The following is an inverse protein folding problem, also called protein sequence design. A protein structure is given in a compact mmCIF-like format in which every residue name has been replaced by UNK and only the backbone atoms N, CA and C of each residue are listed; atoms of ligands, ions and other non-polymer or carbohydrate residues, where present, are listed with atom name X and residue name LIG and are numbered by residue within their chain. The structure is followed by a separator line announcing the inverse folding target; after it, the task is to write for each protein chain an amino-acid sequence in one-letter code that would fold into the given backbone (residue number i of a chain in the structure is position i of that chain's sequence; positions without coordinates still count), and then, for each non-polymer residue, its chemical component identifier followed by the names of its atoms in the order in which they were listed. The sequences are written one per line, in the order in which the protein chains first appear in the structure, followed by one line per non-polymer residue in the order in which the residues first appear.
data_IF_707795735452
#
_entry.id   IF_707795735452
#
_cell.length_a   1.000
_cell.length_b   1.000
_cell.length_c   1.000
_cell.angle_alpha   90.00
_cell.angle_beta   90.00
_cell.angle_gamma   90.00
#
_symmetry.space_group_name_H-M   'P 1'
#
loop_
_entity.id
_entity.type
_entity.pdbx_description
1 polymer ?
#
# COMPACT_ATOMS: atom_id res chain seq x y z
N UNK A 1 -0.76 -12.51 -39.89
CA UNK A 1 -0.23 -11.48 -39.88
C UNK A 1 -1.33 -10.70 -39.13
N UNK A 2 -0.43 -10.40 -37.54
CA UNK A 2 -0.98 -9.22 -37.08
C UNK A 2 0.38 -9.36 -35.69
N UNK A 3 1.05 -8.31 -36.10
CA UNK A 3 2.66 -7.43 -35.53
C UNK A 3 1.68 -6.77 -34.80
N UNK A 4 2.04 -8.07 -33.20
CA UNK A 4 1.98 -6.96 -31.97
C UNK A 4 3.38 -6.68 -31.30
N UNK A 5 4.23 -5.64 -32.10
CA UNK A 5 5.22 -4.84 -31.71
C UNK A 5 4.65 -3.88 -31.40
N UNK A 6 4.07 -3.75 -29.81
CA UNK A 6 3.16 -2.45 -29.04
C UNK A 6 4.71 -2.33 -28.09
N UNK A 7 5.45 -0.96 -28.89
CA UNK A 7 6.55 -0.11 -28.36
C UNK A 7 5.90 -0.12 -26.67
N UNK A 8 6.38 -0.55 -25.66
CA UNK A 8 5.68 0.25 -24.22
C UNK A 8 5.98 1.50 -24.05
N UNK A 9 4.79 2.02 -23.95
CA UNK A 9 4.06 3.32 -23.39
C UNK A 9 5.51 3.67 -22.74
N UNK A 10 5.99 5.16 -23.71
CA UNK A 10 6.95 5.45 -22.44
C UNK A 10 6.78 6.18 -21.11
N UNK A 11 7.11 5.54 -20.31
CA UNK A 11 6.63 6.13 -18.94
C UNK A 11 6.90 7.82 -19.22
N UNK A 12 5.92 8.54 -18.45
CA UNK A 12 6.59 10.00 -18.34
C UNK A 12 7.59 9.83 -17.06
N UNK A 13 9.08 10.63 -17.26
CA UNK A 13 9.61 10.66 -16.14
C UNK A 13 8.70 11.10 -14.71
N UNK A 14 9.11 10.52 -13.50
CA UNK A 14 8.75 11.06 -12.27
C UNK A 14 9.41 12.92 -12.13
N UNK A 15 8.40 13.80 -11.73
CA UNK A 15 9.31 14.59 -11.44
C UNK A 15 10.29 14.83 -10.27
N UNK A 16 11.33 15.42 -10.59
CA UNK A 16 12.27 15.45 -9.45
C UNK A 16 11.76 16.19 -8.36
N UNK A 17 12.66 15.24 -7.29
CA UNK A 17 12.33 15.52 -5.77
C UNK A 17 12.41 16.84 -5.60
N UNK A 18 12.24 18.25 -5.04
CA UNK A 18 12.83 19.91 -4.89
C UNK A 18 13.64 19.40 -4.41
N UNK A 19 14.82 20.35 -4.36
CA UNK A 19 15.89 19.78 -3.39
C UNK A 19 15.79 20.32 -2.14
N UNK A 20 14.65 21.52 -1.72
CA UNK A 20 14.41 22.53 -0.56
C UNK A 20 13.79 21.15 0.06
N UNK A 21 13.24 20.09 0.15
CA UNK A 21 12.08 19.34 0.88
C UNK A 21 12.93 18.62 1.85
N UNK A 22 12.65 18.50 2.83
CA UNK A 22 13.07 17.73 3.96
C UNK A 22 12.66 16.45 3.54
N UNK A 23 13.52 15.70 2.99
CA UNK A 23 13.10 14.46 3.03
C UNK A 23 14.41 13.88 1.91
N UNK A 24 14.97 12.42 2.22
CA UNK A 24 14.95 11.93 3.29
C UNK A 24 15.08 11.87 4.61
N UNK A 25 14.85 12.56 5.61
CA UNK A 25 14.73 12.20 7.29
C UNK A 25 14.68 11.58 8.22
N UNK A 26 15.61 11.11 9.15
CA UNK A 26 15.19 10.72 10.25
C UNK A 26 13.99 10.88 11.43
N UNK A 27 12.96 12.08 11.44
CA UNK A 27 12.14 12.39 11.40
C UNK A 27 11.98 13.46 11.16
N UNK A 28 10.51 13.25 11.00
CA UNK A 28 9.43 14.52 9.79
C UNK A 28 8.96 15.81 10.95
N UNK A 29 9.64 16.83 10.16
CA UNK A 29 9.28 18.26 10.47
C UNK A 29 8.03 18.59 10.84
N UNK A 30 7.49 19.63 11.44
CA UNK A 30 5.69 20.41 11.36
C UNK A 30 6.27 21.49 11.34
N UNK A 31 5.46 21.80 9.45
CA UNK A 31 5.00 22.97 9.85
C UNK A 31 3.01 23.68 9.65
N UNK A 32 3.47 24.84 9.90
CA UNK A 32 1.79 25.17 9.86
C UNK A 32 1.12 24.83 8.78
N UNK A 33 0.10 24.83 8.71
CA UNK A 33 -1.34 24.63 7.60
C UNK A 33 -0.92 25.83 6.21
N UNK A 34 -0.65 25.44 5.34
CA UNK A 34 -1.22 26.45 4.41
C UNK A 34 -2.18 27.01 4.56
N UNK A 35 -2.21 28.58 4.28
CA UNK A 35 -3.06 29.56 3.92
C UNK A 35 -4.36 29.25 3.13
N UNK A 36 -3.83 28.26 2.15
CA UNK A 36 -4.76 28.29 0.97
C UNK A 36 -5.80 26.70 1.51
N UNK A 37 -5.75 26.17 2.68
CA UNK A 37 -6.17 25.54 3.08
C UNK A 37 -7.46 25.35 4.36
N UNK A 38 -9.05 25.73 3.94
CA UNK A 38 -9.67 25.89 4.77
C UNK A 38 -9.97 24.89 6.52
N UNK A 39 -8.77 25.58 6.95
CA UNK A 39 -8.72 25.00 8.37
C UNK A 39 -9.84 24.64 9.00
N UNK A 40 -10.44 25.19 9.08
CA UNK A 40 -12.13 25.15 9.94
C UNK A 40 -12.69 23.73 9.14
N UNK A 41 -12.81 23.62 8.14
CA UNK A 41 -12.84 22.35 7.44
C UNK A 41 -12.26 21.37 8.15
N UNK A 42 -11.11 21.51 7.45
CA UNK A 42 -10.00 20.39 8.15
C UNK A 42 -10.64 19.79 9.49
N UNK A 43 -10.24 20.89 10.44
CA UNK A 43 -10.75 20.13 12.02
C UNK A 43 -12.26 19.73 12.25
N UNK A 44 -13.09 20.31 11.16
CA UNK A 44 -14.71 19.34 10.99
C UNK A 44 -14.09 18.26 10.99
N UNK A 45 -13.37 17.86 10.00
CA UNK A 45 -13.15 16.76 9.58
C UNK A 45 -12.34 15.77 10.46
N UNK A 46 -11.73 16.55 11.06
CA UNK A 46 -10.65 15.68 12.18
C UNK A 46 -11.61 15.32 13.17
N UNK A 47 -12.15 16.58 13.57
CA UNK A 47 -13.58 16.06 14.70
C UNK A 47 -14.33 14.86 14.57
N UNK A 48 -14.99 15.14 13.30
CA UNK A 48 -15.79 13.74 12.75
C UNK A 48 -14.98 12.40 12.85
N UNK A 49 -14.03 12.04 12.68
CA UNK A 49 -13.38 10.89 12.83
C UNK A 49 -12.27 10.73 13.97
N UNK A 50 -12.63 11.49 14.82
CA UNK A 50 -12.49 11.03 16.45
C UNK A 50 -13.83 11.36 17.39
N UNK A 51 -15.28 10.69 16.43
CA UNK A 51 -16.23 11.13 17.32
C UNK A 51 -16.31 9.98 18.58
N UNK A 52 -16.99 10.26 19.40
CA UNK A 52 -17.75 9.00 20.28
C UNK A 52 -19.10 9.33 20.71
N UNK A 53 -19.79 8.82 20.42
CA UNK A 53 -19.06 6.54 19.30
C UNK A 53 -18.86 7.29 18.26
N UNK A 54 -18.35 6.41 17.72
CA UNK A 54 -17.91 6.44 16.71
C UNK A 54 -18.72 6.89 15.31
N UNK A 55 -18.67 7.56 14.23
CA UNK A 55 -19.77 8.03 13.57
C UNK A 55 -20.24 6.43 12.52
N UNK A 56 -21.39 6.00 11.66
CA UNK A 56 -21.93 5.29 11.66
C UNK A 56 -21.24 4.66 10.07
N UNK A 57 -20.42 5.63 9.74
CA UNK A 57 -19.42 5.21 8.33
C UNK A 57 -17.68 4.92 8.81
N UNK A 58 -17.71 5.18 9.92
CA UNK A 58 -16.30 4.97 10.22
C UNK A 58 -16.06 3.52 11.27
N UNK A 59 -15.44 3.65 11.56
CA UNK A 59 -14.69 2.50 12.96
C UNK A 59 -13.80 3.39 13.68
N UNK A 60 -13.25 2.77 14.48
CA UNK A 60 -12.52 3.36 15.94
C UNK A 60 -10.73 3.77 14.73
N UNK A 61 -10.63 5.47 14.85
CA UNK A 61 -9.43 5.80 14.65
C UNK A 61 -8.72 6.07 15.50
N UNK A 62 -7.48 5.23 15.62
CA UNK A 62 -6.47 5.24 15.89
C UNK A 62 -5.49 6.51 15.99
N UNK A 63 -5.52 7.34 14.86
CA UNK A 63 -4.87 8.34 14.21
C UNK A 63 -4.54 8.78 12.77
N UNK A 64 -4.48 10.27 12.67
CA UNK A 64 -4.51 10.22 11.13
C UNK A 64 -3.54 11.53 11.19
N UNK A 65 -2.23 10.78 10.74
CA UNK A 65 -1.29 11.70 9.79
C UNK A 65 -1.79 12.61 8.23
N UNK A 66 -1.39 13.50 8.29
CA UNK A 66 -1.11 14.74 6.86
C UNK A 66 0.07 15.39 6.65
N UNK A 67 1.19 14.78 5.66
CA UNK A 67 2.30 14.87 5.48
C UNK A 67 1.91 15.84 4.34
N UNK A 68 2.54 17.15 4.24
CA UNK A 68 2.58 17.59 2.54
C UNK A 68 4.10 18.29 2.49
N UNK A 69 4.56 18.39 1.64
CA UNK A 69 6.35 18.91 0.86
C UNK A 69 6.72 18.65 1.68
N UNK A 70 6.74 17.15 2.49
CA UNK A 70 8.03 16.98 3.37
C UNK A 70 7.75 17.16 4.85
N UNK A 71 6.87 17.93 5.72
CA UNK A 71 6.58 17.98 6.63
C UNK A 71 4.98 17.97 7.14
N UNK A 72 4.80 17.00 8.27
CA UNK A 72 3.69 16.92 8.95
C UNK A 72 3.15 18.53 9.10
N UNK A 73 1.51 18.64 8.58
CA UNK A 73 0.99 19.80 8.76
C UNK A 73 -0.74 19.80 9.42
N UNK A 74 -0.75 18.71 9.86
CA UNK A 74 -1.85 18.03 10.53
C UNK A 74 -1.88 17.00 11.31
N UNK A 75 -1.67 16.48 12.94
CA UNK A 75 -2.06 14.81 12.92
C UNK A 75 -2.70 15.31 14.21
N UNK A 76 -3.09 13.97 14.74
CA UNK A 76 -4.56 13.42 15.37
C UNK A 76 -4.41 12.31 16.13
N UNK A 77 -4.24 11.53 17.26
CA UNK A 77 -4.57 10.50 17.50
C UNK A 77 -5.51 10.58 18.75
N UNK A 78 -5.98 8.87 18.82
CA UNK A 78 -6.89 8.62 19.87
C UNK A 78 -6.52 9.18 21.05
N UNK A 79 -7.49 8.69 22.41
CA UNK A 79 -7.22 9.18 23.75
C UNK A 79 -5.75 8.55 24.02
N UNK A 80 -5.56 7.63 24.10
CA UNK A 80 -4.87 6.10 24.66
C UNK A 80 -3.86 5.59 23.18
N UNK A 81 -3.78 6.51 22.49
CA UNK A 81 -2.31 6.42 21.17
C UNK A 81 -1.27 7.39 21.21
N UNK A 82 -0.01 6.76 20.97
CA UNK A 82 0.82 7.68 21.17
C UNK A 82 1.78 7.89 19.62
N UNK A 83 1.94 8.59 19.18
CA UNK A 83 2.96 8.82 17.87
C UNK A 83 3.67 7.17 17.67
N UNK A 84 4.32 7.06 18.35
CA UNK A 84 5.38 5.84 18.63
C UNK A 84 4.55 4.34 18.26
N UNK A 85 3.26 4.32 18.92
CA UNK A 85 2.73 2.89 18.66
C UNK A 85 2.56 2.37 17.80
N UNK A 86 3.09 1.20 17.56
CA UNK A 86 2.97 0.29 15.81
C UNK A 86 1.52 -0.49 15.89
N UNK A 87 1.33 -0.68 14.73
CA UNK A 87 -0.07 -0.94 14.71
C UNK A 87 0.26 -2.57 13.60
N UNK A 88 -0.85 -2.52 13.09
CA UNK A 88 -0.79 -3.97 11.87
C UNK A 88 -0.94 -2.95 10.73
N UNK A 89 -0.20 -3.13 9.34
CA UNK A 89 0.08 -2.40 8.39
C UNK A 89 -1.39 -3.31 7.78
N UNK A 90 -1.08 -4.21 7.69
CA UNK A 90 -1.77 -5.40 6.58
C UNK A 90 -1.65 -4.85 5.21
N UNK A 91 -2.58 -4.41 4.77
CA UNK A 91 -1.69 -4.25 3.00
C UNK A 91 -1.02 -3.37 2.73
N UNK A 92 -0.90 -2.20 3.47
CA UNK A 92 0.22 -1.11 3.00
C UNK A 92 1.18 -1.58 3.53
N UNK A 93 1.45 -2.87 3.64
CA UNK A 93 2.87 -3.88 3.42
C UNK A 93 3.49 -3.99 1.80
N UNK A 94 2.21 -4.17 1.12
CA UNK A 94 2.36 -4.22 -0.56
C UNK A 94 3.43 -2.83 -0.89
N UNK A 95 2.76 -1.84 -0.41
CA UNK A 95 3.20 -0.29 -1.00
C UNK A 95 5.05 -0.66 -0.61
N UNK A 96 5.56 -0.98 0.61
CA UNK A 96 6.50 -1.01 0.65
C UNK A 96 7.33 -2.39 0.43
N UNK A 97 7.10 -3.76 -0.07
CA UNK A 97 7.52 -4.17 -0.69
C UNK A 97 7.73 -3.39 -2.44
N UNK A 98 6.42 -2.99 -2.56
CA UNK A 98 6.64 -2.25 -4.13
C UNK A 98 7.53 -1.36 -4.32
N UNK A 99 8.02 -0.67 -3.39
CA UNK A 99 9.52 0.55 -3.15
C UNK A 99 10.83 0.10 -2.97
N UNK A 100 10.77 -1.27 -1.93
CA UNK A 100 11.96 -2.19 -2.10
C UNK A 100 12.26 -2.89 -3.65
N UNK A 101 11.30 -3.20 -4.21
CA UNK A 101 11.86 -3.68 -5.72
C UNK A 101 12.31 -2.91 -6.29
N UNK A 102 11.50 -1.34 -6.33
CA UNK A 102 11.95 -0.28 -6.90
C UNK A 102 12.98 0.33 -6.88
N UNK A 103 13.63 0.05 -5.67
CA UNK A 103 14.83 -0.20 -5.33
C UNK A 103 15.92 -0.75 -5.70
N UNK A 104 15.96 -1.80 -6.29
CA UNK A 104 16.70 -3.01 -6.54
C UNK A 104 16.53 -2.61 -8.53
N UNK A 105 15.27 -2.75 -8.25
CA UNK A 105 15.59 -2.50 -10.35
C UNK A 105 16.30 -1.02 -11.02
N UNK A 106 16.14 0.10 -10.07
CA UNK A 106 16.89 1.08 -10.17
C UNK A 106 18.61 0.47 -9.94
N UNK A 107 18.39 -0.09 -9.33
CA UNK A 107 20.15 -0.35 -8.67
C UNK A 107 20.72 -1.45 -9.83
N UNK A 108 19.94 -1.58 -10.90
CA UNK A 108 20.30 -2.52 -11.76
C UNK A 108 20.36 -4.04 -11.54
N UNK A 109 19.71 -4.37 -9.79
CA UNK A 109 19.81 -6.00 -9.45
C UNK A 109 18.54 -7.01 -9.82
N UNK A 110 17.40 -6.12 -10.15
CA UNK A 110 16.29 -6.97 -10.42
C UNK A 110 15.73 -6.53 -12.04
N UNK A 111 14.99 -7.17 -12.36
CA UNK A 111 14.27 -7.32 -13.61
C UNK A 111 13.41 -7.57 -13.47
N UNK A 112 11.68 -7.01 -13.50
CA UNK A 112 10.33 -7.28 -13.22
C UNK A 112 9.96 -7.73 -14.08
N UNK A 113 10.36 -7.97 -15.26
CA UNK A 113 10.00 -8.53 -16.66
C UNK A 113 10.38 -9.54 -16.52
N UNK A 114 11.24 -10.43 -15.74
CA UNK A 114 11.29 -12.12 -15.43
C UNK A 114 10.79 -12.17 -14.48
N UNK A 115 10.76 -13.99 -14.52
CA UNK A 115 10.35 -14.75 -13.32
C UNK A 115 10.86 -14.73 -12.58
N UNK A 116 10.37 -14.54 -11.20
CA UNK A 116 11.07 -15.09 -9.72
C UNK A 116 11.38 -16.54 -9.78
N UNK A 117 12.35 -16.32 -9.28
CA UNK A 117 13.19 -17.62 -9.12
C UNK A 117 12.87 -18.43 -7.54
N UNK A 118 11.84 -18.92 -7.93
CA UNK A 118 10.57 -19.77 -6.40
C UNK A 118 11.61 -21.14 -6.83
N UNK A 119 11.97 -21.90 -6.04
CA UNK A 119 12.62 -23.40 -5.92
C UNK A 119 11.13 -24.36 -6.11
N UNK A 120 10.33 -24.10 -5.83
CA UNK A 120 9.00 -24.80 -6.20
C UNK A 120 8.43 -24.57 -6.86
N UNK A 121 9.05 -23.82 -7.97
CA UNK A 121 8.62 -23.63 -9.41
C UNK A 121 9.51 -24.87 -10.55
N UNK A 122 9.06 -25.50 -10.58
CA UNK A 122 9.84 -26.41 -11.79
C UNK A 122 9.81 -25.49 -13.44
N UNK A 123 10.96 -25.74 -14.61
CA UNK A 123 10.82 -25.55 -15.50
C UNK A 123 9.67 -26.16 -16.45
N UNK A 124 8.77 -26.96 -16.24
CA UNK A 124 7.79 -27.53 -16.70
C UNK A 124 6.17 -27.31 -15.98
N UNK A 125 6.69 -25.84 -14.86
CA UNK A 125 5.67 -25.19 -14.15
C UNK A 125 4.99 -24.24 -14.71
N UNK A 126 3.95 -24.22 -15.49
CA UNK A 126 3.22 -23.10 -15.93
C UNK A 126 3.65 -21.73 -15.24
N UNK A 127 3.31 -21.72 -13.85
CA UNK A 127 3.61 -20.85 -12.84
C UNK A 127 5.16 -20.43 -13.34
N UNK A 128 6.47 -21.06 -13.59
CA UNK A 128 7.41 -20.50 -13.87
C UNK A 128 7.65 -19.53 -15.12
N UNK A 129 6.37 -19.41 -15.65
CA UNK A 129 6.16 -18.07 -16.92
C UNK A 129 5.79 -16.93 -16.36
N UNK A 130 5.30 -17.10 -15.01
CA UNK A 130 4.50 -15.15 -14.59
C UNK A 130 5.73 -14.71 -13.70
N UNK A 131 5.55 -13.19 -14.71
CA UNK A 131 6.96 -12.26 -14.38
C UNK A 131 6.61 -11.54 -12.95
N UNK A 132 7.57 -11.34 -12.61
CA UNK A 132 7.74 -10.10 -11.11
C UNK A 132 6.47 -8.86 -11.32
N UNK A 133 6.53 -8.51 -12.44
CA UNK A 133 5.43 -7.05 -12.51
C UNK A 133 4.18 -7.94 -12.42
N UNK A 134 3.66 -9.07 -13.22
CA UNK A 134 2.61 -9.63 -12.89
C UNK A 134 2.10 -10.22 -11.73
N UNK A 135 3.00 -10.37 -10.78
CA UNK A 135 2.98 -10.94 -9.19
C UNK A 135 2.66 -9.48 -8.67
N UNK A 136 3.29 -8.65 -8.88
CA UNK A 136 3.22 -7.04 -8.41
C UNK A 136 1.62 -6.23 -8.46
N UNK A 137 1.23 -6.44 -9.66
CA UNK A 137 0.02 -5.72 -9.82
C UNK A 137 -0.79 -6.99 -9.57
N UNK A 138 -0.75 -8.22 -9.30
CA UNK A 138 -1.49 -9.18 -8.90
C UNK A 138 -2.66 -9.58 -9.80
N UNK A 139 -1.84 -9.66 -11.39
CA UNK A 139 -2.63 -10.30 -12.56
C UNK A 139 -2.16 -12.17 -12.95
N UNK A 140 -1.28 -12.04 -11.93
CA UNK A 140 -0.60 -13.53 -12.31
C UNK A 140 -1.84 -14.98 -11.79
N UNK A 141 -3.00 -14.67 -11.35
CA UNK A 141 -3.53 -15.83 -11.76
C UNK A 141 -3.49 -17.08 -10.51
N UNK A 142 -2.52 -16.54 -9.51
CA UNK A 142 -2.27 -17.51 -8.61
C UNK A 142 -3.53 -17.60 -7.82
N UNK A 143 -3.75 -18.65 -7.15
CA UNK A 143 -4.95 -19.04 -5.86
C UNK A 143 -4.14 -18.26 -4.68
N UNK A 144 -5.02 -17.50 -4.18
CA UNK A 144 -4.60 -16.47 -3.05
C UNK A 144 -5.83 -17.49 -1.65
N UNK A 145 -5.25 -17.34 -0.74
CA UNK A 145 -5.69 -17.84 0.61
C UNK A 145 -5.68 -17.23 1.60
N UNK A 146 -6.74 -15.88 1.88
CA UNK A 146 -6.12 -15.07 3.39
C UNK A 146 -6.09 -16.36 4.21
N UNK A 147 -4.97 -15.25 5.00
CA UNK A 147 -4.40 -16.39 6.58
C UNK A 147 -4.10 -15.19 7.52
N UNK A 148 -4.37 -15.96 8.79
CA UNK A 148 -4.08 -14.48 10.14
C UNK A 148 -3.08 -15.91 10.79
N UNK A 149 -1.81 -15.24 11.27
CA UNK A 149 -0.97 -15.76 12.45
C UNK A 149 -1.93 -15.40 13.86
N UNK A 150 -2.63 -16.15 14.24
CA UNK A 150 -2.69 -16.15 15.67
C UNK A 150 -2.00 -16.15 16.65
N UNK A 151 -1.01 -16.09 16.73
CA UNK A 151 0.07 -16.39 17.48
C UNK A 151 0.77 -18.13 18.20
N UNK A 152 2.16 -18.68 18.64
CA UNK A 152 2.28 -19.81 19.49
C UNK A 152 2.59 -20.96 17.98
N UNK A 153 2.37 -20.34 16.84
CA UNK A 153 2.47 -21.61 15.30
C UNK A 153 1.38 -21.50 14.84
N UNK A 154 -0.23 -21.08 15.80
CA UNK A 154 -1.62 -21.10 14.59
C UNK A 154 -1.74 -20.22 13.37
N UNK A 155 -2.05 -20.62 12.76
CA UNK A 155 -2.40 -19.92 11.74
C UNK A 155 -3.88 -20.33 11.37
N UNK A 156 -5.31 -18.95 11.66
CA UNK A 156 -6.14 -19.38 10.71
C UNK A 156 -6.16 -18.67 9.14
N UNK A 157 -7.00 -19.90 8.08
CA UNK A 157 -7.13 -19.32 7.37
C UNK A 157 -8.58 -18.77 7.40
N UNK A 158 -8.82 -17.77 6.40
CA UNK A 158 -10.19 -17.11 6.48
C UNK A 158 -10.54 -18.41 5.40
N UNK A 159 -12.08 -18.84 5.60
CA UNK A 159 -12.65 -19.85 3.72
C UNK A 159 -13.12 -18.00 3.31
N UNK A 160 -13.24 -18.28 1.81
CA UNK A 160 -13.21 -17.79 0.92
C UNK A 160 -14.40 -16.60 1.05
N UNK A 161 -15.81 -17.44 1.75
CA UNK A 161 -17.17 -16.32 2.11
C UNK A 161 -16.81 -15.51 3.08
N UNK A 162 -15.21 -15.84 3.75
CA UNK A 162 -15.40 -14.43 5.33
C UNK A 162 -14.33 -13.54 4.48
N UNK A 163 -13.31 -13.81 3.76
CA UNK A 163 -12.46 -12.77 3.73
C UNK A 163 -12.97 -11.94 2.02
N UNK A 164 -12.97 -9.91 2.86
CA UNK A 164 -13.41 -9.03 1.58
C UNK A 164 -12.92 -8.83 1.22
N UNK A 165 -11.51 -8.91 1.40
CA UNK A 165 -10.24 -9.30 -0.14
C UNK A 165 -10.30 -9.82 -1.02
N UNK A 166 -10.98 -10.92 -1.16
CA UNK A 166 -11.50 -11.86 -2.37
C UNK A 166 -12.89 -10.70 -3.28
N UNK A 167 -13.70 -10.05 -3.17
CA UNK A 167 -14.33 -9.74 -3.42
C UNK A 167 -13.99 -8.06 -3.72
N UNK A 168 -13.02 -7.39 -2.85
CA UNK A 168 -12.23 -6.23 -2.96
C UNK A 168 -11.32 -6.51 -4.23
N UNK A 169 -10.56 -7.39 -4.88
CA UNK A 169 -9.44 -7.98 -5.71
C UNK A 169 -10.35 -8.08 -6.94
N UNK A 170 -11.24 -9.11 -6.92
CA UNK A 170 -11.57 -9.72 -8.20
C UNK A 170 -13.20 -9.23 -8.63
N UNK A 171 -13.91 -8.19 -7.30
CA UNK A 171 -15.75 -8.05 -7.39
C UNK A 171 -16.27 -8.71 -7.56
N UNK A 172 -17.54 -8.77 -6.83
CA UNK A 172 -18.69 -9.52 -7.11
C UNK A 172 -18.86 -9.15 -8.53
N UNK A 173 -18.47 -10.22 -9.59
CA UNK A 173 -18.79 -10.35 -11.01
C UNK A 173 -20.01 -9.92 -11.19
N UNK A 174 -20.65 -8.62 -11.63
CA UNK A 174 -22.33 -8.02 -11.88
C UNK A 174 -22.77 -9.79 -12.44
N UNK A 175 -23.21 -10.51 -12.22
CA UNK A 175 -24.17 -11.48 -13.38
C UNK A 175 -24.81 -10.87 -14.09
#
# INVERSE_FOLDING_TARGET
MTDSSGMPAALLPLPSQPQDLPWPTEAWPHTPLDPRVDRAALETLLDHAFETPEPDELDLTHGVVIVHRGAIVAERYARDVTPEDAFLSWSMAKSITNCLIGIRVHQGKLDISQPPSVREWSADDPRSRITIDQMLRMVDGLRFREAEHLGGGSVRYYPEEESDVIPMLFGDGKK
#
